data_IF_393022251991
#
_entry.id   IF_393022251991
#
_cell.length_a   1.000
_cell.length_b   1.000
_cell.length_c   1.000
_cell.angle_alpha   90.00
_cell.angle_beta   90.00
_cell.angle_gamma   90.00
#
_symmetry.space_group_name_H-M   'P 1'
#
loop_
_entity.id
_entity.type
_entity.pdbx_description
1 polymer ?
#
# COMPACT_ATOMS: atom_id res chain seq x y z
N UNK A 1 -16.56 -22.72 -0.98
CA UNK A 1 -15.99 -22.42 -2.52
C UNK A 1 -14.56 -21.83 -2.41
N UNK A 2 -14.36 -23.08 -3.75
CA UNK A 2 -13.01 -23.29 -4.26
C UNK A 2 -12.28 -21.81 -5.03
N UNK A 3 -12.08 -21.12 -4.44
CA UNK A 3 -11.70 -19.55 -5.24
C UNK A 3 -10.22 -19.83 -5.52
N UNK A 4 -10.04 -19.28 -6.77
CA UNK A 4 -8.39 -18.89 -7.17
C UNK A 4 -7.18 -17.65 -6.45
N UNK A 5 -6.74 -18.07 -5.65
CA UNK A 5 -5.99 -17.20 -5.27
C UNK A 5 -5.00 -16.01 -6.09
N UNK A 6 -4.90 -16.52 -7.27
CA UNK A 6 -4.30 -15.90 -8.20
C UNK A 6 -4.98 -14.68 -8.74
N UNK A 7 -6.53 -14.57 -8.41
CA UNK A 7 -7.78 -13.93 -9.10
C UNK A 7 -8.01 -13.06 -7.72
N UNK A 8 -7.79 -13.39 -6.35
CA UNK A 8 -8.18 -12.65 -5.53
C UNK A 8 -7.09 -11.73 -4.72
N UNK A 9 -7.62 -10.47 -4.98
CA UNK A 9 -7.06 -9.26 -5.38
C UNK A 9 -6.00 -8.80 -3.63
N UNK A 10 -6.51 -9.20 -2.52
CA UNK A 10 -5.90 -9.16 -1.26
C UNK A 10 -4.63 -9.90 -1.02
N UNK A 11 -4.49 -11.41 -1.43
CA UNK A 11 -3.51 -12.60 -1.51
C UNK A 11 -2.48 -12.10 -2.15
N UNK A 12 -1.36 -12.66 -1.48
CA UNK A 12 0.38 -12.49 -1.97
C UNK A 12 0.39 -13.09 -3.11
N UNK A 13 -0.42 -14.18 -3.47
CA UNK A 13 0.03 -14.72 -4.93
C UNK A 13 -0.61 -14.19 -5.86
N UNK A 14 -1.96 -13.32 -5.88
CA UNK A 14 -1.86 -11.99 -6.81
C UNK A 14 -1.10 -10.88 -7.12
N UNK A 15 -0.89 -10.65 -5.49
CA UNK A 15 0.23 -9.20 -5.65
C UNK A 15 1.53 -9.60 -6.70
N UNK A 16 2.36 -11.14 -6.55
CA UNK A 16 2.89 -11.10 -6.93
C UNK A 16 3.38 -11.84 -8.45
N UNK A 17 2.22 -12.16 -8.64
CA UNK A 17 1.73 -12.56 -10.23
C UNK A 17 1.52 -10.84 -11.02
N UNK A 18 0.83 -10.07 -10.39
CA UNK A 18 0.37 -8.37 -10.69
C UNK A 18 1.35 -7.49 -10.29
N UNK A 19 2.50 -8.03 -10.13
CA UNK A 19 4.01 -7.27 -9.84
C UNK A 19 3.69 -5.82 -8.61
N UNK A 20 3.05 -6.29 -7.83
CA UNK A 20 2.63 -5.59 -6.93
C UNK A 20 3.85 -5.58 -5.81
N UNK A 21 4.42 -6.67 -5.52
CA UNK A 21 5.42 -7.04 -4.78
C UNK A 21 6.54 -7.03 -5.19
N UNK A 22 7.96 -6.61 -4.74
CA UNK A 22 9.03 -7.19 -5.35
C UNK A 22 9.01 -9.14 -4.97
N UNK A 23 9.57 -9.43 -6.48
CA UNK A 23 9.71 -11.60 -6.83
C UNK A 23 10.74 -11.38 -7.04
N UNK A 24 11.20 -10.43 -7.82
CA UNK A 24 12.85 -11.28 -8.66
C UNK A 24 13.91 -10.32 -7.64
N UNK A 25 14.76 -10.77 -6.68
CA UNK A 25 15.33 -10.49 -5.66
C UNK A 25 16.17 -11.13 -4.86
N UNK A 26 17.54 -11.10 -4.81
CA UNK A 26 18.77 -12.39 -4.59
C UNK A 26 18.52 -12.56 -2.64
N UNK A 27 17.60 -11.50 -2.22
CA UNK A 27 17.36 -11.75 -0.82
C UNK A 27 16.56 -12.74 -0.44
N UNK A 28 15.68 -13.37 -1.48
CA UNK A 28 14.58 -14.27 -1.21
C UNK A 28 15.38 -15.66 -1.50
N UNK A 29 16.51 -15.94 -1.98
CA UNK A 29 17.45 -17.33 -2.20
C UNK A 29 18.19 -17.45 -0.73
N UNK A 30 18.00 -16.86 -0.15
CA UNK A 30 18.49 -17.20 1.58
C UNK A 30 17.07 -17.74 2.75
N UNK A 31 16.38 -18.00 2.30
CA UNK A 31 15.08 -18.26 2.41
C UNK A 31 15.12 -19.61 1.91
N UNK A 32 15.98 -20.04 1.22
CA UNK A 32 15.52 -22.25 0.50
C UNK A 32 15.69 -22.89 1.37
N UNK A 33 14.93 -23.61 1.45
CA UNK A 33 14.63 -24.83 2.11
C UNK A 33 16.22 -25.62 2.05
N UNK A 34 16.46 -26.11 3.11
CA UNK A 34 17.80 -26.59 3.39
C UNK A 34 17.16 -28.48 3.66
N UNK A 35 17.38 -29.49 2.61
CA UNK A 35 17.12 -30.65 2.17
C UNK A 35 18.67 -31.90 3.04
N UNK A 36 19.76 -30.72 3.44
CA UNK A 36 20.47 -32.04 4.64
C UNK A 36 20.84 -31.18 5.42
N UNK A 37 20.72 -31.46 6.67
CA UNK A 37 21.22 -30.53 8.05
C UNK A 37 23.16 -30.85 7.90
N UNK A 38 23.12 -29.73 8.15
CA UNK A 38 24.53 -29.32 8.63
C UNK A 38 25.27 -29.81 10.15
N UNK A 39 26.23 -29.65 10.67
CA UNK A 39 26.63 -30.04 11.95
C UNK A 39 26.66 -29.08 12.29
N UNK A 40 26.64 -28.48 13.70
CA UNK A 40 26.14 -27.17 14.31
C UNK A 40 27.52 -26.95 14.46
N UNK A 41 27.86 -25.67 14.37
CA UNK A 41 29.23 -24.67 14.12
C UNK A 41 28.88 -23.96 14.84
N UNK A 42 29.15 -23.52 16.18
CA UNK A 42 28.45 -21.90 16.87
C UNK A 42 29.09 -20.47 15.93
N UNK A 43 30.61 -20.60 15.18
CA UNK A 43 30.73 -19.36 14.53
C UNK A 43 30.04 -19.45 13.44
N UNK A 44 29.48 -20.45 12.59
CA UNK A 44 28.76 -20.35 11.72
C UNK A 44 27.27 -19.87 12.01
N UNK A 45 26.87 -20.39 13.16
CA UNK A 45 25.51 -19.95 13.72
C UNK A 45 25.30 -18.70 14.44
N UNK A 46 26.60 -17.65 14.96
CA UNK A 46 26.30 -16.61 15.16
C UNK A 46 26.33 -15.74 14.08
N UNK A 47 27.25 -15.93 13.07
CA UNK A 47 27.68 -15.19 11.31
C UNK A 47 26.00 -15.23 10.81
N UNK A 48 25.56 -16.50 11.14
CA UNK A 48 24.37 -16.48 10.51
C UNK A 48 23.25 -15.51 10.90
N UNK A 49 23.69 -15.44 12.27
CA UNK A 49 22.41 -14.32 13.20
C UNK A 49 22.74 -13.42 12.70
N UNK A 50 23.87 -12.71 12.83
CA UNK A 50 24.27 -11.38 12.40
C UNK A 50 23.88 -11.28 10.89
N UNK A 51 24.01 -12.37 9.62
CA UNK A 51 23.38 -11.93 8.33
C UNK A 51 21.85 -11.58 8.19
N UNK A 52 21.31 -12.80 8.81
CA UNK A 52 19.76 -12.26 8.86
C UNK A 52 19.64 -10.83 8.76
N UNK A 53 19.79 -10.59 10.22
CA UNK A 53 19.16 -9.12 10.62
C UNK A 53 19.59 -7.97 9.08
N UNK A 54 20.94 -8.24 8.41
CA UNK A 54 21.29 -7.18 7.42
C UNK A 54 20.54 -7.76 6.40
N UNK A 55 20.29 -8.75 6.41
CA UNK A 55 19.46 -9.32 4.77
C UNK A 55 17.92 -8.58 5.09
N UNK A 56 17.32 -8.30 5.93
CA UNK A 56 15.98 -8.16 6.35
C UNK A 56 16.25 -6.92 6.16
N UNK A 57 17.06 -5.86 6.30
CA UNK A 57 17.26 -4.86 6.06
C UNK A 57 17.19 -4.24 4.81
N UNK A 58 17.97 -4.76 4.37
CA UNK A 58 18.25 -4.62 2.53
C UNK A 58 16.90 -5.15 1.85
N UNK A 59 16.43 -6.23 2.41
CA UNK A 59 15.10 -6.82 1.38
C UNK A 59 14.30 -5.42 1.91
N UNK A 60 13.91 -4.87 2.85
CA UNK A 60 12.85 -3.73 3.52
C UNK A 60 13.05 -2.45 2.70
N UNK A 61 14.38 -2.05 2.35
CA UNK A 61 14.95 -1.10 1.87
C UNK A 61 14.40 -1.38 0.09
N UNK A 62 14.50 -2.11 -0.30
CA UNK A 62 14.44 -2.54 -1.99
C UNK A 62 12.91 -2.72 -2.00
N UNK A 63 11.86 -2.97 -0.70
CA UNK A 63 10.43 -3.44 -1.10
C UNK A 63 9.92 -1.70 -0.87
N UNK A 64 10.75 -0.78 -0.59
CA UNK A 64 10.42 0.52 -0.07
C UNK A 64 9.93 1.15 -1.68
N UNK A 65 11.95 0.99 -2.12
CA UNK A 65 11.78 1.45 -3.62
C UNK A 65 11.48 0.80 -4.77
N UNK A 66 11.16 -0.42 -4.45
CA UNK A 66 9.67 -0.59 -5.56
C UNK A 66 8.59 -0.08 -5.55
N UNK A 67 8.07 0.33 -4.29
CA UNK A 67 6.57 0.54 -3.61
C UNK A 67 6.87 1.85 -4.52
N UNK A 68 7.97 2.79 -3.99
CA UNK A 68 8.10 4.51 -4.34
C UNK A 68 8.23 4.33 -5.85
N UNK A 69 8.99 3.66 -7.06
CA UNK A 69 9.08 3.24 -8.21
C UNK A 69 7.08 3.35 -8.73
N UNK A 70 6.67 2.26 -8.38
CA UNK A 70 5.47 2.40 -8.86
C UNK A 70 4.51 3.28 -8.81
N UNK A 71 4.71 3.98 -7.40
CA UNK A 71 3.74 5.30 -6.96
C UNK A 71 4.12 6.64 -8.10
N UNK A 72 5.22 7.01 -8.22
CA UNK A 72 5.88 7.99 -8.93
C UNK A 72 4.83 8.79 -10.04
N UNK A 73 4.39 7.90 -10.78
CA UNK A 73 3.52 8.33 -11.81
C UNK A 73 1.96 8.86 -11.11
N UNK A 74 2.05 8.82 -9.52
CA UNK A 74 0.33 9.47 -9.33
C UNK A 74 0.18 10.54 -8.90
N UNK A 75 1.15 11.46 -8.41
CA UNK A 75 1.26 12.62 -8.42
C UNK A 75 1.21 13.55 -9.44
N UNK A 76 1.67 13.25 -10.59
CA UNK A 76 1.10 13.71 -11.86
C UNK A 76 -0.17 13.51 -12.34
N UNK A 77 -1.14 12.79 -12.14
CA UNK A 77 -1.83 11.75 -12.77
C UNK A 77 -3.13 12.63 -11.28
N UNK A 78 -3.01 12.83 -10.60
CA UNK A 78 -3.40 13.46 -9.36
C UNK A 78 -3.72 15.12 -9.88
N UNK A 79 -2.48 15.75 -9.95
CA UNK A 79 -2.17 17.05 -10.78
C UNK A 79 -2.91 17.16 -11.91
N UNK A 80 -3.31 16.37 -12.94
CA UNK A 80 -3.79 16.67 -13.94
C UNK A 80 -5.35 16.17 -14.06
N UNK A 81 -5.85 15.80 -13.16
CA UNK A 81 -7.14 15.31 -12.27
C UNK A 81 -7.92 16.74 -11.44
N UNK A 82 -6.71 16.98 -10.68
CA UNK A 82 -7.12 18.41 -10.33
C UNK A 82 -7.53 19.82 -10.94
N UNK A 83 -6.93 19.80 -12.00
CA UNK A 83 -6.68 20.47 -12.65
C UNK A 83 -8.41 20.58 -13.37
N UNK A 84 -8.62 19.34 -13.74
CA UNK A 84 -9.45 18.68 -14.71
C UNK A 84 -11.02 19.68 -14.05
N UNK A 85 -10.57 18.96 -12.72
CA UNK A 85 -11.59 19.31 -11.51
C UNK A 85 -11.99 20.65 -11.63
N UNK A 86 -11.12 20.95 -10.78
CA UNK A 86 -11.42 22.47 -11.30
C UNK A 86 -11.98 23.41 -12.23
N UNK A 87 -11.62 23.25 -13.99
CA UNK A 87 -12.05 23.47 -14.65
C UNK A 87 -13.39 22.84 -15.24
N UNK A 88 -14.10 22.20 -14.68
CA UNK A 88 -15.39 21.96 -13.97
C UNK A 88 -16.50 22.34 -13.11
N UNK A 89 -16.05 22.63 -12.01
CA UNK A 89 -16.42 22.90 -10.89
C UNK A 89 -16.21 24.31 -10.18
N UNK A 90 -15.41 25.44 -11.37
CA UNK A 90 -15.04 26.47 -11.18
C UNK A 90 -16.29 27.54 -10.73
N UNK A 91 -17.73 27.32 -10.69
CA UNK A 91 -18.54 27.43 -10.31
C UNK A 91 -19.22 27.55 -8.79
N UNK A 92 -18.36 26.42 -8.13
CA UNK A 92 -18.99 26.20 -6.27
C UNK A 92 -17.14 26.60 -5.51
N UNK A 93 -16.60 27.43 -6.55
CA UNK A 93 -15.67 27.98 -5.71
C UNK A 93 -15.62 29.70 -5.64
N UNK A 94 -15.85 29.71 -4.75
CA UNK A 94 -16.03 31.35 -4.58
C UNK A 94 -14.60 32.65 -4.88
N UNK A 95 -14.43 33.28 -5.18
CA UNK A 95 -13.33 33.81 -5.44
C UNK A 95 -12.34 34.74 -3.65
N UNK A 96 -10.94 34.11 -3.67
CA UNK A 96 -10.30 34.08 -2.37
C UNK A 96 -10.40 35.78 -2.11
N UNK A 97 -11.20 36.54 -2.38
CA UNK A 97 -11.30 37.92 -1.91
C UNK A 97 -12.18 38.35 -2.15
N UNK A 98 -13.51 37.37 -2.47
CA UNK A 98 -14.82 37.54 -2.49
C UNK A 98 -15.51 37.72 -0.81
N UNK A 99 -15.89 38.24 -0.28
CA UNK A 99 -16.32 38.71 1.12
C UNK A 99 -17.88 37.78 1.17
N UNK A 100 -18.32 37.41 0.35
CA UNK A 100 -19.55 36.48 0.55
C UNK A 100 -19.29 35.25 1.34
N UNK A 101 -19.93 35.61 2.60
CA UNK A 101 -20.35 34.17 3.28
C UNK A 101 -21.10 33.46 2.43
N UNK A 102 -21.01 32.51 2.31
CA UNK A 102 -21.87 31.43 1.88
C UNK A 102 -21.99 30.57 3.09
N UNK A 103 -23.08 30.84 3.87
CA UNK A 103 -23.80 30.57 5.22
C UNK A 103 -24.43 28.98 4.61
N UNK A 104 -23.85 27.79 4.26
CA UNK A 104 -24.12 26.75 4.38
C UNK A 104 -25.12 26.39 5.75
N UNK A 105 -26.53 26.36 5.14
CA UNK A 105 -27.21 25.63 5.99
C UNK A 105 -27.04 24.12 5.67
N UNK A 106 -26.66 23.53 6.57
CA UNK A 106 -26.19 22.07 6.65
C UNK A 106 -27.83 21.48 7.23
N UNK A 107 -28.74 21.26 7.29
CA UNK A 107 -30.04 20.66 7.88
C UNK A 107 -29.14 19.17 8.00
N UNK A 108 -28.98 18.79 9.60
CA UNK A 108 -28.92 17.84 9.96
C UNK A 108 -30.67 17.23 10.03
N UNK A 109 -30.29 15.86 9.59
CA UNK A 109 -31.90 15.04 9.65
C UNK A 109 -31.29 13.84 10.73
N UNK A 110 -31.88 14.17 11.75
CA UNK A 110 -32.20 13.26 12.82
C UNK A 110 -32.17 11.87 12.57
N UNK A 111 -31.39 11.32 12.05
CA UNK A 111 -31.85 9.53 11.85
C UNK A 111 -32.60 8.93 13.75
N UNK A 112 -33.77 8.80 13.53
CA UNK A 112 -34.64 8.63 14.41
C UNK A 112 -33.43 6.47 15.07
N UNK A 113 -33.56 6.94 16.27
CA UNK A 113 -32.93 6.31 17.26
C UNK A 113 -33.94 5.56 17.24
N UNK A 114 -35.19 4.81 16.75
CA UNK A 114 -35.75 3.60 17.38
C UNK A 114 -36.56 2.29 15.62
N UNK A 115 -35.72 1.46 16.28
CA UNK A 115 -35.94 0.33 15.80
C UNK A 115 -35.26 -1.08 16.60
N UNK A 116 -35.91 -1.19 17.78
CA UNK A 116 -36.73 -2.56 18.25
C UNK A 116 -35.66 -2.49 19.25
N UNK A 117 -35.88 -2.72 20.44
CA UNK A 117 -35.50 -3.93 21.33
C UNK A 117 -36.19 -4.90 21.11
N UNK A 118 -35.78 -6.47 20.68
CA UNK A 118 -36.53 -7.78 21.16
C UNK A 118 -35.12 -8.55 21.00
#
# INVERSE_FOLDING_TARGET
MKRNPRKVKWTKAYRRLHGKDMTQDATFEFERKRNRPERYDRNLTENTLKAIKTIDKVRSRREEAHHKNRKKGKISKERKEARKELDQHIHLLVAPGATDKLTVKVQHESTDENRMEE
#
